data_IF_324352836842
#
_entry.id   IF_324352836842
#
_cell.length_a   1.000
_cell.length_b   1.000
_cell.length_c   1.000
_cell.angle_alpha   90.00
_cell.angle_beta   90.00
_cell.angle_gamma   90.00
#
_symmetry.space_group_name_H-M   'P 1'
#
loop_
_entity.id
_entity.type
_entity.pdbx_description
1 polymer ?
#
# COMPACT_ATOMS: atom_id res chain seq x y z
N UNK A 1 -39.40 -2.33 25.47
CA UNK A 1 -38.20 -2.02 25.69
C UNK A 1 -36.96 -2.12 24.55
N UNK A 2 -36.22 -1.97 24.28
CA UNK A 2 -35.30 -0.76 23.56
C UNK A 2 -34.63 -2.27 22.23
N UNK A 3 -35.23 -1.17 21.35
CA UNK A 3 -34.77 -1.96 19.89
C UNK A 3 -33.39 -1.26 19.81
N UNK A 4 -32.30 -2.31 20.05
CA UNK A 4 -30.75 -2.02 19.38
C UNK A 4 -30.60 -2.41 17.92
N UNK A 5 -30.97 -1.17 17.05
CA UNK A 5 -30.67 -1.71 15.46
C UNK A 5 -29.50 -1.85 15.59
N UNK A 6 -28.45 -2.42 15.51
CA UNK A 6 -27.10 -2.52 15.17
C UNK A 6 -27.29 -2.07 13.80
N UNK A 7 -26.22 -1.41 13.00
CA UNK A 7 -26.06 -0.63 12.04
C UNK A 7 -24.89 -2.02 11.02
N UNK A 8 -25.82 -2.72 10.30
CA UNK A 8 -25.39 -3.81 9.79
C UNK A 8 -24.64 -2.53 8.46
N UNK A 9 -23.44 -1.92 8.96
CA UNK A 9 -22.30 -1.44 7.93
C UNK A 9 -22.21 -2.92 6.90
N UNK A 10 -23.06 -2.05 5.53
CA UNK A 10 -22.64 -3.31 4.03
C UNK A 10 -21.30 -2.53 2.96
N UNK A 11 -20.66 -3.89 3.12
CA UNK A 11 -19.53 -3.32 1.86
C UNK A 11 -19.72 -2.14 1.09
N UNK A 12 -21.14 -1.83 0.83
CA UNK A 12 -20.41 -0.63 -0.06
C UNK A 12 -20.74 0.26 0.55
N UNK A 13 -20.66 0.63 2.04
CA UNK A 13 -20.19 2.20 2.38
C UNK A 13 -19.01 2.09 2.52
N UNK A 14 -18.25 0.88 2.32
CA UNK A 14 -16.54 1.02 2.19
C UNK A 14 -16.39 1.54 0.80
N UNK A 15 -16.87 1.12 -0.57
CA UNK A 15 -16.71 1.24 -1.83
C UNK A 15 -17.35 2.62 -2.07
N UNK A 16 -18.36 3.51 -1.34
CA UNK A 16 -19.15 4.51 -1.29
C UNK A 16 -17.63 5.83 -1.06
N UNK A 17 -16.81 5.16 0.19
CA UNK A 17 -15.82 5.86 0.84
C UNK A 17 -14.58 6.24 0.00
N UNK A 18 -14.49 4.87 -0.94
CA UNK A 18 -13.03 4.68 -1.55
C UNK A 18 -13.21 5.49 -2.75
N UNK A 19 -14.70 5.43 -3.68
CA UNK A 19 -15.48 6.20 -4.68
C UNK A 19 -15.62 7.45 -4.79
N UNK A 20 -15.97 8.23 -3.27
CA UNK A 20 -15.47 9.66 -2.86
C UNK A 20 -14.18 10.33 -2.52
N UNK A 21 -13.26 9.54 -1.90
CA UNK A 21 -12.10 10.05 -1.69
C UNK A 21 -10.99 9.62 -2.90
N UNK A 22 -11.25 8.78 -4.07
CA UNK A 22 -10.78 8.75 -5.19
C UNK A 22 -11.00 9.60 -6.34
N UNK A 23 -12.35 10.40 -6.25
CA UNK A 23 -13.35 11.76 -7.08
C UNK A 23 -12.25 12.64 -6.21
N UNK A 24 -12.30 12.77 -4.96
CA UNK A 24 -11.97 13.94 -4.14
C UNK A 24 -10.44 14.22 -4.79
N UNK A 25 -9.44 13.21 -4.86
CA UNK A 25 -8.44 13.39 -5.00
C UNK A 25 -7.67 13.45 -6.56
N UNK A 26 -8.65 12.89 -7.50
CA UNK A 26 -8.05 12.77 -8.86
C UNK A 26 -7.74 11.15 -8.97
N UNK A 27 -7.72 10.87 -8.25
CA UNK A 27 -7.06 9.44 -8.21
C UNK A 27 -7.62 8.41 -8.58
N UNK A 28 -6.95 6.73 -8.86
CA UNK A 28 -8.02 5.82 -9.11
C UNK A 28 -8.69 5.05 -7.73
N UNK A 29 -9.50 4.09 -7.41
CA UNK A 29 -10.09 3.28 -6.68
C UNK A 29 -9.20 3.02 -5.91
N UNK A 30 -8.21 2.28 -6.89
CA UNK A 30 -6.90 1.24 -5.85
C UNK A 30 -5.96 2.31 -5.38
N UNK A 31 -5.74 3.07 -5.69
CA UNK A 31 -4.95 4.01 -4.98
C UNK A 31 -5.38 4.63 -3.87
N UNK A 32 -6.89 4.86 -3.74
CA UNK A 32 -8.00 5.53 -2.52
C UNK A 32 -7.67 4.29 -2.02
N UNK A 33 -7.79 3.12 -2.35
CA UNK A 33 -7.95 1.99 -0.97
C UNK A 33 -6.65 2.06 -0.27
N UNK A 34 -5.60 2.03 -1.10
CA UNK A 34 -4.14 1.91 0.01
C UNK A 34 -4.13 2.84 0.63
N UNK A 35 -4.66 3.93 -0.06
CA UNK A 35 -4.33 4.85 1.16
C UNK A 35 -5.46 5.49 2.29
N UNK A 36 -6.31 4.71 2.06
CA UNK A 36 -7.23 4.49 3.11
C UNK A 36 -7.17 3.95 4.28
N UNK A 37 -6.33 2.62 3.92
CA UNK A 37 -5.68 2.08 4.96
C UNK A 37 -4.55 2.39 5.60
N UNK A 38 -3.41 2.67 5.00
CA UNK A 38 -2.45 3.34 5.90
C UNK A 38 -3.08 4.88 6.33
N UNK A 39 -4.12 5.40 6.19
CA UNK A 39 -4.57 6.44 6.94
C UNK A 39 -5.71 6.15 8.12
N UNK A 40 -5.77 4.86 8.26
CA UNK A 40 -6.82 4.15 8.96
C UNK A 40 -8.45 4.72 8.87
N UNK A 41 -8.68 5.32 7.33
CA UNK A 41 -9.83 5.98 7.25
C UNK A 41 -10.15 7.25 7.71
N UNK A 42 -9.36 7.91 7.65
CA UNK A 42 -9.18 9.85 7.96
C UNK A 42 -8.90 9.85 6.62
N UNK A 43 -10.09 10.41 6.25
CA UNK A 43 -10.46 10.73 5.16
C UNK A 43 -9.93 12.70 5.40
N UNK A 44 -9.88 13.27 6.08
CA UNK A 44 -9.62 14.74 6.33
C UNK A 44 -8.28 14.68 6.53
N UNK A 45 -7.46 13.53 7.13
CA UNK A 45 -6.14 13.92 7.90
C UNK A 45 -5.64 13.27 6.40
N UNK A 46 -6.30 12.33 5.40
CA UNK A 46 -5.56 11.82 4.20
C UNK A 46 -5.12 13.00 3.19
N UNK A 47 -6.73 14.12 2.80
CA UNK A 47 -6.76 15.17 2.11
C UNK A 47 -5.89 16.13 2.55
N UNK A 48 -6.07 16.06 3.99
CA UNK A 48 -4.86 17.56 4.47
C UNK A 48 -3.62 17.38 3.61
N UNK A 49 -3.15 15.82 4.10
CA UNK A 49 -1.53 15.12 3.60
C UNK A 49 -1.69 15.73 2.26
N UNK A 50 -2.24 15.03 2.16
CA UNK A 50 -2.39 14.66 0.31
C UNK A 50 -2.15 15.94 -0.73
N UNK A 51 -3.28 17.13 -0.07
CA UNK A 51 -2.75 18.64 -0.59
C UNK A 51 -1.66 19.19 -0.28
N UNK A 52 -1.01 19.07 0.87
CA UNK A 52 0.87 19.43 1.52
C UNK A 52 1.69 19.12 0.15
N UNK A 53 1.54 17.47 0.02
CA UNK A 53 2.34 17.18 -0.94
C UNK A 53 1.92 16.10 -1.95
N UNK A 54 1.36 16.20 -3.03
CA UNK A 54 0.66 15.11 -3.89
C UNK A 54 1.69 13.98 -4.54
N UNK A 55 3.13 14.35 -4.59
CA UNK A 55 4.07 14.11 -4.89
C UNK A 55 4.84 12.99 -3.74
N UNK A 56 4.46 13.04 -2.59
CA UNK A 56 5.53 12.28 -1.83
C UNK A 56 4.21 10.80 -1.34
N UNK A 57 2.76 11.36 -1.50
CA UNK A 57 2.38 10.15 -0.57
C UNK A 57 1.62 9.10 -1.88
N UNK A 58 1.68 9.77 -3.20
CA UNK A 58 0.78 9.16 -4.23
C UNK A 58 1.99 9.33 -5.66
N UNK A 59 2.93 9.45 -5.89
CA UNK A 59 3.14 9.59 -6.98
C UNK A 59 3.68 7.88 -7.11
N UNK A 60 3.82 7.11 -8.51
CA UNK A 60 4.39 6.21 -8.97
C UNK A 60 4.96 5.13 -8.44
N UNK A 61 5.56 5.42 -7.21
CA UNK A 61 6.27 4.38 -6.64
C UNK A 61 5.52 3.44 -5.65
N UNK A 62 4.21 3.69 -5.44
CA UNK A 62 3.21 3.03 -4.48
C UNK A 62 2.31 2.26 -5.29
N UNK A 63 2.26 2.33 -6.49
CA UNK A 63 1.12 1.60 -7.67
C UNK A 63 1.54 1.27 -8.45
N UNK A 64 1.31 0.20 -8.99
CA UNK A 64 1.32 -0.46 -10.29
C UNK A 64 0.17 0.16 -11.13
N UNK A 65 0.58 0.28 -12.54
CA UNK A 65 0.22 1.13 -13.40
C UNK A 65 -1.31 -0.02 -14.32
N UNK A 66 -0.19 -1.42 -14.50
CA UNK A 66 -1.23 -2.37 -14.72
C UNK A 66 -0.25 -3.81 -14.57
N UNK A 67 -0.57 -5.00 -13.76
CA UNK A 67 0.22 -5.77 -13.99
C UNK A 67 0.12 -6.58 -15.51
N UNK A 68 2.02 -6.30 -16.27
CA UNK A 68 1.58 -7.14 -17.14
C UNK A 68 2.38 -8.64 -17.20
N UNK A 69 1.56 -9.93 -17.49
CA UNK A 69 2.05 -10.85 -17.74
C UNK A 69 3.60 -10.94 -18.49
N UNK A 70 4.92 -10.86 -18.15
CA UNK A 70 5.94 -11.41 -19.08
C UNK A 70 5.37 -12.66 -19.40
N UNK A 71 5.42 -12.95 -20.98
CA UNK A 71 4.96 -14.04 -21.83
C UNK A 71 6.43 -14.58 -21.93
N UNK A 72 7.87 -14.50 -21.37
CA UNK A 72 9.17 -15.34 -21.26
C UNK A 72 8.99 -15.78 -19.82
N UNK A 73 9.73 -16.91 -19.82
CA UNK A 73 10.04 -17.53 -18.65
C UNK A 73 11.44 -16.58 -18.01
N UNK A 74 11.05 -16.40 -16.91
CA UNK A 74 12.12 -16.05 -16.04
C UNK A 74 12.05 -16.50 -14.57
N UNK A 75 13.40 -16.49 -13.51
CA UNK A 75 13.05 -16.89 -12.13
C UNK A 75 12.26 -16.02 -11.50
N UNK A 76 12.10 -16.90 -10.69
CA UNK A 76 10.99 -15.89 -9.56
C UNK A 76 11.98 -16.05 -8.31
N UNK A 77 11.31 -14.68 -7.63
CA UNK A 77 11.73 -13.93 -6.49
C UNK A 77 12.09 -14.96 -5.75
N UNK A 78 10.89 -15.39 -5.21
CA UNK A 78 10.73 -15.99 -4.08
C UNK A 78 11.02 -17.34 -4.01
N UNK A 79 10.77 -18.15 -4.99
CA UNK A 79 11.41 -20.10 -5.21
C UNK A 79 12.68 -19.89 -5.91
N UNK A 80 13.00 -18.89 -6.84
CA UNK A 80 14.37 -19.10 -7.96
C UNK A 80 14.11 -20.16 -8.41
N UNK A 81 13.41 -20.66 -9.19
CA UNK A 81 12.64 -21.27 -10.22
C UNK A 81 12.46 -20.88 -11.17
N UNK A 82 13.31 -20.64 -12.80
CA UNK A 82 12.72 -20.19 -13.78
C UNK A 82 11.70 -20.95 -14.37
N UNK A 83 10.66 -20.19 -14.50
CA UNK A 83 9.16 -20.19 -15.00
C UNK A 83 8.48 -19.25 -15.59
N UNK A 84 7.00 -19.45 -16.04
CA UNK A 84 6.35 -18.82 -16.43
C UNK A 84 6.18 -17.81 -15.03
N UNK A 85 6.06 -16.25 -14.86
CA UNK A 85 5.89 -15.20 -14.14
C UNK A 85 5.35 -14.01 -14.00
N UNK A 86 4.69 -13.91 -13.11
CA UNK A 86 3.97 -12.65 -13.20
C UNK A 86 4.76 -10.94 -12.55
N UNK A 87 4.59 -10.38 -13.67
CA UNK A 87 5.34 -9.21 -13.14
C UNK A 87 4.42 -8.12 -12.34
N UNK A 88 4.65 -8.10 -11.32
CA UNK A 88 3.47 -6.49 -10.17
C UNK A 88 3.44 -5.70 -10.93
N UNK A 89 4.37 -5.02 -12.33
CA UNK A 89 4.69 -3.95 -13.00
C UNK A 89 5.70 -2.69 -12.09
N UNK A 90 6.08 -3.58 -10.81
CA UNK A 90 7.08 -2.71 -10.05
C UNK A 90 8.64 -3.49 -10.50
N UNK A 91 8.82 -4.71 -11.69
CA UNK A 91 9.97 -5.25 -12.38
C UNK A 91 10.29 -6.51 -11.47
N UNK A 92 9.76 -6.96 -10.16
CA UNK A 92 9.66 -7.75 -9.66
C UNK A 92 8.84 -9.00 -10.44
N UNK A 93 9.20 -10.54 -10.25
CA UNK A 93 8.81 -11.13 -10.94
C UNK A 93 8.47 -12.59 -10.32
N UNK A 94 7.00 -13.28 -9.74
CA UNK A 94 6.54 -14.46 -9.43
C UNK A 94 6.03 -15.26 -9.98
N UNK A 95 5.95 -16.42 -9.40
CA UNK A 95 5.40 -17.51 -10.25
C UNK A 95 4.34 -17.77 -9.75
N UNK A 96 3.11 -18.12 -10.89
CA UNK A 96 1.70 -18.61 -9.88
C UNK A 96 1.55 -19.08 -8.59
N UNK A 97 1.94 -20.20 -8.38
CA UNK A 97 1.78 -20.81 -6.66
C UNK A 97 2.84 -19.47 -5.74
N UNK A 98 4.08 -19.01 -6.11
CA UNK A 98 4.43 -18.14 -4.64
C UNK A 98 3.65 -16.71 -4.99
N UNK A 99 2.83 -16.16 -5.92
CA UNK A 99 2.22 -14.87 -5.87
C UNK A 99 0.85 -15.38 -5.47
N UNK A 100 0.05 -16.67 -5.29
CA UNK A 100 -0.70 -16.80 -4.85
C UNK A 100 -0.72 -17.38 -3.00
N UNK A 101 0.30 -17.93 -2.86
CA UNK A 101 0.60 -18.29 -1.45
C UNK A 101 0.77 -17.01 -0.54
N UNK A 102 1.83 -16.18 -1.10
CA UNK A 102 1.91 -14.93 -0.66
C UNK A 102 0.62 -14.21 -0.44
N UNK A 103 -0.47 -13.63 -1.14
CA UNK A 103 -1.12 -12.62 -1.15
C UNK A 103 -2.37 -13.84 -0.68
N UNK A 104 -3.45 -14.64 -0.55
CA UNK A 104 -3.62 -15.95 0.12
C UNK A 104 -3.30 -15.28 1.56
N UNK A 105 -1.78 -16.05 2.24
CA UNK A 105 -1.26 -15.75 3.01
C UNK A 105 -1.97 -14.78 4.08
N UNK A 106 -1.43 -13.97 3.64
CA UNK A 106 -1.76 -12.08 4.31
C UNK A 106 -3.41 -12.42 4.34
N UNK A 107 -4.49 -12.56 3.36
CA UNK A 107 -5.79 -12.46 3.31
C UNK A 107 -6.16 -13.14 4.39
N UNK A 108 -5.73 -14.23 4.80
CA UNK A 108 -6.21 -14.90 5.86
C UNK A 108 -5.90 -14.76 7.23
N UNK A 109 -4.73 -14.21 6.79
CA UNK A 109 -4.48 -13.04 8.62
C UNK A 109 -4.95 -11.77 8.54
N UNK A 110 -5.98 -11.58 7.97
CA UNK A 110 -6.61 -10.38 8.04
C UNK A 110 -5.51 -9.07 7.69
N UNK A 111 -4.70 -9.50 7.10
CA UNK A 111 -3.11 -8.49 6.71
C UNK A 111 -3.91 -7.87 5.48
N UNK A 112 -4.82 -6.46 5.74
CA UNK A 112 -4.39 -5.84 4.40
C UNK A 112 -3.63 -5.10 3.84
N UNK A 113 -2.05 -4.90 4.17
CA UNK A 113 -0.91 -4.46 3.68
C UNK A 113 -0.64 -5.61 2.54
N UNK A 114 -1.13 -4.82 1.37
CA UNK A 114 -1.05 -5.96 0.36
C UNK A 114 0.06 -5.60 -0.76
N UNK A 115 1.25 -5.13 -0.54
CA UNK A 115 2.70 -4.78 -0.61
C UNK A 115 3.27 -6.11 -1.62
N UNK A 116 4.38 -5.78 -2.48
CA UNK A 116 4.84 -6.31 -3.03
C UNK A 116 5.82 -7.46 -2.10
N UNK A 117 6.30 -8.68 -2.37
CA UNK A 117 6.62 -9.85 -1.53
C UNK A 117 8.56 -9.18 -1.21
N UNK A 118 8.69 -8.50 -2.23
CA UNK A 118 10.18 -7.54 -1.83
C UNK A 118 10.13 -6.84 -1.36
N UNK A 119 10.89 -6.84 -0.05
CA UNK A 119 10.69 -5.92 1.03
C UNK A 119 11.62 -4.15 0.42
N UNK A 120 12.45 -4.41 -0.33
CA UNK A 120 13.10 -3.46 -1.32
C UNK A 120 12.16 -2.77 -2.10
N UNK A 121 10.58 -3.02 -2.42
CA UNK A 121 9.99 -2.73 -3.24
C UNK A 121 8.49 -2.14 -2.54
N UNK A 122 8.71 -0.72 -2.25
CA UNK A 122 7.15 -0.29 -1.93
C UNK A 122 5.81 -0.22 -2.47
N UNK A 123 5.68 -0.77 -3.69
CA UNK A 123 4.69 -1.18 -4.01
C UNK A 123 3.47 -2.58 -3.76
N UNK A 124 2.16 -1.94 -4.13
CA UNK A 124 1.17 -2.54 -3.51
C UNK A 124 0.34 -3.12 -4.47
N UNK A 125 -0.66 -4.42 -4.06
CA UNK A 125 -0.96 -4.96 -5.53
C UNK A 125 -2.33 -3.92 -5.54
N UNK A 126 -3.02 -3.01 -6.64
CA UNK A 126 -4.14 -3.21 -6.91
C UNK A 126 -5.36 -4.27 -6.26
N UNK A 127 -6.34 -3.29 -5.48
CA UNK A 127 -7.35 -4.65 -5.29
C UNK A 127 -8.14 -4.57 -6.35
N UNK A 128 -8.45 -3.59 -7.41
CA UNK A 128 -8.77 -4.90 -8.82
C UNK A 128 -8.61 -5.87 -9.65
N UNK A 129 -7.46 -6.02 -9.08
CA UNK A 129 -6.18 -7.70 -9.15
C UNK A 129 -6.98 -8.67 -8.80
N UNK A 130 -7.30 -8.25 -7.23
CA UNK A 130 -7.81 -9.53 -6.20
C UNK A 130 -9.25 -9.77 -6.66
N UNK A 131 -9.53 -8.64 -7.43
CA UNK A 131 -11.52 -9.12 -7.81
C UNK A 131 -11.32 -9.18 -9.26
N UNK A 132 -10.42 -9.31 -10.11
CA UNK A 132 -10.64 -10.25 -11.53
C UNK A 132 -9.91 -11.64 -11.60
N UNK A 133 -10.44 -12.65 -10.53
CA UNK A 133 -10.31 -13.86 -10.47
C UNK A 133 -8.38 -14.41 -10.16
N UNK A 134 -7.71 -13.33 -10.39
CA UNK A 134 -6.46 -13.82 -9.39
C UNK A 134 -6.58 -14.47 -8.56
N UNK A 135 -7.58 -14.76 -7.51
CA UNK A 135 -7.72 -15.43 -6.52
C UNK A 135 -8.88 -15.96 -6.16
N UNK A 136 -9.00 -17.13 -5.73
CA UNK A 136 -10.16 -17.35 -5.41
C UNK A 136 -11.03 -17.37 -4.69
N UNK A 137 -12.66 -17.23 -5.02
CA UNK A 137 -13.67 -17.14 -4.70
C UNK A 137 -13.52 -16.82 -3.17
N UNK A 138 -13.36 -17.57 -2.73
CA UNK A 138 -13.46 -17.41 -1.19
C UNK A 138 -12.21 -16.30 -0.55
N UNK A 139 -11.36 -16.27 -1.30
CA UNK A 139 -10.38 -15.69 -0.86
C UNK A 139 -10.70 -13.93 -0.65
N UNK A 140 -11.23 -14.10 -2.23
CA UNK A 140 -12.00 -12.84 -2.79
C UNK A 140 -12.89 -12.05 -1.48
N UNK A 141 -13.89 -13.04 -1.12
CA UNK A 141 -14.81 -12.90 0.16
C UNK A 141 -13.88 -12.49 1.71
N UNK A 142 -13.00 -13.56 2.04
CA UNK A 142 -12.44 -12.99 2.90
C UNK A 142 -11.73 -11.78 3.12
N UNK A 143 -10.91 -11.19 1.73
CA UNK A 143 -10.61 -9.44 1.45
C UNK A 143 -11.95 -8.77 1.89
N UNK A 144 -13.13 -8.83 1.40
CA UNK A 144 -13.96 -8.19 1.54
C UNK A 144 -14.19 -7.81 3.05
N UNK A 145 -14.42 -9.19 3.19
CA UNK A 145 -15.04 -8.97 4.58
C UNK A 145 -13.54 -8.46 5.96
N UNK A 146 -12.57 -8.52 5.73
CA UNK A 146 -11.02 -7.65 6.27
C UNK A 146 -11.13 -6.51 6.08
N UNK A 147 -11.93 -6.39 4.96
CA UNK A 147 -11.95 -4.55 4.68
C UNK A 147 -12.69 -3.93 5.14
N UNK A 148 -14.21 -4.45 5.18
CA UNK A 148 -14.85 -3.85 6.36
C UNK A 148 -15.14 -3.68 7.49
N UNK A 149 -14.06 -5.36 7.79
CA UNK A 149 -14.35 -4.89 9.36
C UNK A 149 -12.77 -3.92 9.87
N UNK A 150 -11.99 -3.64 8.83
CA UNK A 150 -11.10 -2.95 9.36
C UNK A 150 -11.88 -1.08 9.49
N UNK A 151 -12.41 -1.14 8.64
CA UNK A 151 -13.46 0.14 8.16
C UNK A 151 -14.31 0.12 9.87
N UNK A 152 -14.71 -0.80 9.98
CA UNK A 152 -15.72 -1.04 10.98
C UNK A 152 -14.89 -0.15 12.59
N UNK A 153 -13.82 -0.45 12.26
CA UNK A 153 -12.97 -0.60 13.33
C UNK A 153 -12.56 0.96 13.57
N UNK A 154 -12.24 1.56 12.31
CA UNK A 154 -11.75 2.99 12.38
C UNK A 154 -13.06 3.91 12.44
N UNK A 155 -13.75 3.68 11.99
CA UNK A 155 -15.10 4.31 12.21
C UNK A 155 -16.03 4.11 13.25
N UNK A 156 -15.67 3.60 14.16
CA UNK A 156 -16.18 3.01 15.72
C UNK A 156 -15.28 3.69 16.89
N UNK A 157 -14.17 4.44 16.69
CA UNK A 157 -13.18 4.50 17.40
C UNK A 157 -13.49 6.25 17.57
N UNK A 158 -13.50 7.07 18.14
CA UNK A 158 -13.35 8.23 18.29
C UNK A 158 -11.62 8.48 17.94
N UNK A 159 -11.57 9.54 17.77
CA UNK A 159 -10.07 10.40 17.06
C UNK A 159 -9.83 10.59 18.35
N UNK A 160 -9.29 9.92 19.17
CA UNK A 160 -8.16 10.08 20.14
C UNK A 160 -6.78 10.64 19.77
N UNK A 161 -5.80 11.90 19.99
CA UNK A 161 -4.84 12.04 19.71
C UNK A 161 -3.29 11.38 20.23
N UNK A 162 -3.16 9.93 19.77
CA UNK A 162 -1.97 9.35 20.12
C UNK A 162 -1.51 8.68 18.71
N UNK A 163 -1.09 9.90 18.30
CA UNK A 163 0.31 9.37 17.23
C UNK A 163 1.77 9.93 17.51
N UNK A 164 1.85 9.84 18.35
CA UNK A 164 3.56 10.55 18.83
C UNK A 164 4.69 9.54 18.38
N UNK A 165 4.31 8.32 17.55
CA UNK A 165 5.42 7.33 17.56
C UNK A 165 6.19 7.24 15.78
N UNK A 166 5.72 7.74 14.85
CA UNK A 166 6.42 7.90 13.44
C UNK A 166 7.47 9.13 13.24
N UNK A 167 8.02 9.30 14.40
CA UNK A 167 8.90 10.06 14.29
C UNK A 167 10.85 9.37 14.58
N UNK A 168 10.46 8.44 14.65
CA UNK A 168 12.10 7.93 14.39
C UNK A 168 12.14 6.38 13.68
N UNK A 169 11.99 7.11 12.15
CA UNK A 169 13.06 6.00 11.21
C UNK A 169 13.39 7.02 9.59
N UNK A 170 13.12 8.26 10.15
CA UNK A 170 13.54 9.61 8.38
C UNK A 170 14.37 10.38 9.18
N UNK A 171 15.70 9.85 9.61
CA UNK A 171 16.73 10.71 9.83
C UNK A 171 17.97 9.96 9.10
N UNK A 172 18.75 10.77 8.48
CA UNK A 172 20.06 10.08 7.69
C UNK A 172 19.52 9.42 6.27
N UNK A 173 19.87 9.78 5.24
CA UNK A 173 20.89 10.58 4.75
C UNK A 173 20.40 11.40 3.45
N UNK A 174 21.74 12.07 3.02
CA UNK A 174 21.49 13.79 2.16
C UNK A 174 21.32 14.90 3.27
N UNK A 175 22.10 15.47 2.94
CA UNK A 175 23.35 16.26 2.56
C UNK A 175 23.50 17.35 2.98
N UNK A 176 25.30 17.98 3.04
CA UNK A 176 25.56 18.95 3.54
C UNK A 176 26.85 18.81 2.33
N UNK A 177 27.39 19.46 1.14
CA UNK A 177 29.03 20.24 0.96
C UNK A 177 28.66 21.51 1.05
N UNK A 178 30.21 21.95 1.11
CA UNK A 178 30.69 23.51 0.52
C UNK A 178 31.01 24.46 1.95
N UNK A 179 32.04 24.46 2.17
CA UNK A 179 32.99 25.85 1.30
C UNK A 179 34.49 25.52 2.48
N UNK A 180 35.52 25.63 1.56
CA UNK A 180 36.52 26.49 1.58
C UNK A 180 37.05 27.12 3.12
N UNK A 181 38.27 27.10 3.56
CA UNK A 181 39.65 27.66 4.17
C UNK A 181 40.82 27.63 3.70
N UNK A 182 41.20 27.92 3.20
CA UNK A 182 42.99 28.30 2.90
C UNK A 182 43.83 28.01 4.24
N UNK A 183 45.41 27.46 4.23
CA UNK A 183 46.07 27.45 4.97
C UNK A 183 47.08 26.86 4.81
N UNK A 184 48.41 27.60 4.67
CA UNK A 184 49.43 27.39 3.75
C UNK A 184 50.37 26.56 4.75
N UNK A 185 51.78 26.30 4.34
CA UNK A 185 52.61 25.61 4.88
C UNK A 185 53.99 24.65 4.12
N UNK A 186 54.57 24.78 3.73
CA UNK A 186 55.76 25.07 3.75
C UNK A 186 56.63 23.89 4.59
N UNK A 187 57.03 22.94 4.06
CA UNK A 187 58.75 23.11 4.00
C UNK A 187 59.16 21.26 3.35
N UNK A 188 60.19 21.96 2.49
CA UNK A 188 61.09 21.07 2.23
C UNK A 188 62.05 20.25 3.33
N UNK A 189 62.35 18.51 2.96
CA UNK A 189 63.28 18.31 1.94
C UNK A 189 63.72 16.92 1.72
#
# INVERSE_FOLDING_TARGET
MEGVRGQTQNINEVYDTIKRVASRLGISEDQATVLLLIYKWDEERLVSKFKQSPNDCVNDHYFVTKPVFDLDWTECLLCKHFTACINLGCGDHFCDKCFREYYESKIHKDNLDMDCPNDNCCKFLPRSLIKDNMMSKEVRKRYEASLLENFRHATKQPHTEEDSLLKKSGSQIFGKGKDLASGSGENKK
#
